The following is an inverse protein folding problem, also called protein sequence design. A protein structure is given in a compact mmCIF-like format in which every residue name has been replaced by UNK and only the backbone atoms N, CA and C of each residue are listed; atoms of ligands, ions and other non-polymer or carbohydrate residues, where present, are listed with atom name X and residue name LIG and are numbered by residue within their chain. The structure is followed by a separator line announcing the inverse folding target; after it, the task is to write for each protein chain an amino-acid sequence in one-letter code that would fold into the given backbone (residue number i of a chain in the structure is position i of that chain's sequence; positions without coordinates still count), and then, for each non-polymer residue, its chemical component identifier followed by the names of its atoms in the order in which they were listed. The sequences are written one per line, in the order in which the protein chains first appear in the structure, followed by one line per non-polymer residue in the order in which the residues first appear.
data_IF_632098200949
#
_entry.id   IF_632098200949
#
_cell.length_a   1.000
_cell.length_b   1.000
_cell.length_c   1.000
_cell.angle_alpha   90.00
_cell.angle_beta   90.00
_cell.angle_gamma   90.00
#
_symmetry.space_group_name_H-M   'P 1'
#
loop_
_entity.id
_entity.type
_entity.pdbx_description
1 polymer ?
#
# COMPACT_ATOMS: atom_id res chain seq x y z
N UNK A 1 -17.79 14.56 -0.44
CA UNK A 1 -16.59 13.92 -0.31
C UNK A 1 -15.71 13.49 1.08
N UNK A 2 -15.36 14.65 1.20
CA UNK A 2 -14.33 14.60 2.92
C UNK A 2 -14.84 13.44 4.06
N UNK A 3 -16.35 13.82 4.21
CA UNK A 3 -16.98 12.31 5.19
C UNK A 3 -16.82 11.11 4.39
N UNK A 4 -17.07 10.97 3.32
CA UNK A 4 -16.85 9.42 3.35
C UNK A 4 -15.12 9.31 2.94
N UNK A 5 -14.63 9.92 2.61
CA UNK A 5 -13.47 9.58 2.74
C UNK A 5 -12.67 9.30 4.17
N UNK A 6 -13.00 10.19 5.50
CA UNK A 6 -12.90 9.89 6.43
C UNK A 6 -13.08 8.44 7.07
N UNK A 7 -14.85 8.23 6.49
CA UNK A 7 -15.25 6.88 6.78
C UNK A 7 -14.84 5.75 5.89
N UNK A 8 -14.42 5.93 5.22
CA UNK A 8 -13.33 4.61 4.60
C UNK A 8 -11.82 4.65 4.98
N UNK A 9 -11.21 5.73 5.65
CA UNK A 9 -9.95 5.85 6.44
C UNK A 9 -10.25 5.18 7.63
N UNK A 10 -11.28 5.71 8.54
CA UNK A 10 -11.31 4.92 9.51
C UNK A 10 -11.41 3.76 10.02
N UNK A 11 -12.21 3.02 8.90
CA UNK A 11 -12.59 1.57 8.76
C UNK A 11 -11.19 0.82 8.66
N UNK A 12 -10.04 1.50 7.48
CA UNK A 12 -9.05 0.70 7.49
C UNK A 12 -7.94 0.82 8.86
N UNK A 13 -8.34 2.59 9.35
CA UNK A 13 -7.18 2.81 11.03
C UNK A 13 -7.49 1.63 12.27
N UNK A 14 -8.63 1.56 11.91
CA UNK A 14 -9.00 0.62 13.06
C UNK A 14 -8.55 -1.10 13.16
N UNK A 15 -8.88 -1.26 11.96
CA UNK A 15 -8.42 -2.63 11.73
C UNK A 15 -6.92 -2.66 12.09
N UNK A 16 -6.48 -1.55 11.48
CA UNK A 16 -4.77 -1.97 11.48
C UNK A 16 -4.12 -1.22 12.42
N UNK A 17 -4.81 -0.86 13.27
CA UNK A 17 -4.06 -0.48 14.80
C UNK A 17 -3.19 -1.50 15.15
N UNK A 18 -3.72 -3.08 15.35
CA UNK A 18 -3.08 -3.70 15.92
C UNK A 18 -1.86 -3.91 15.61
N UNK A 19 -1.43 -3.66 14.09
CA UNK A 19 0.35 -3.78 13.87
C UNK A 19 1.20 -1.85 14.07
N UNK A 20 0.28 -1.45 14.50
CA UNK A 20 0.94 -0.03 14.91
C UNK A 20 1.75 0.63 13.07
N UNK A 21 0.80 0.36 12.27
CA UNK A 21 0.98 1.04 11.04
C UNK A 21 0.00 2.16 11.00
N UNK A 22 0.43 2.95 10.17
CA UNK A 22 0.31 4.03 9.50
C UNK A 22 -1.03 3.66 8.59
N UNK A 23 -2.01 4.62 7.94
CA UNK A 23 -2.41 4.38 6.87
C UNK A 23 -1.89 4.08 5.28
N UNK A 24 -1.07 4.84 5.23
CA UNK A 24 0.10 5.20 4.33
C UNK A 24 1.10 3.52 4.17
N UNK A 25 1.33 3.69 5.51
CA UNK A 25 2.44 2.55 5.64
C UNK A 25 1.31 0.95 5.18
N UNK A 26 0.86 0.95 5.67
CA UNK A 26 -0.19 -0.36 5.63
C UNK A 26 -0.30 -0.49 3.85
N UNK A 27 -0.58 0.57 3.01
CA UNK A 27 -0.84 0.28 1.75
C UNK A 27 0.48 -0.35 1.06
N UNK A 28 1.77 0.70 1.71
CA UNK A 28 2.66 0.60 0.66
C UNK A 28 3.42 -0.87 1.46
N UNK A 29 3.27 -1.65 2.22
CA UNK A 29 3.60 -2.82 3.02
C UNK A 29 2.82 -3.97 2.25
N UNK A 30 1.89 -3.51 2.12
CA UNK A 30 0.92 -4.63 1.17
C UNK A 30 1.54 -4.36 0.20
N UNK A 31 1.82 -3.64 -0.79
CA UNK A 31 2.47 -3.55 -2.34
C UNK A 31 3.63 -4.58 -2.33
N UNK A 32 4.98 -4.22 -0.78
CA UNK A 32 5.84 -5.03 -1.03
C UNK A 32 5.30 -6.53 -0.77
N UNK A 33 4.74 -7.11 -0.16
CA UNK A 33 4.48 -8.13 0.46
C UNK A 33 3.71 -8.60 -0.95
N UNK A 34 3.07 -8.16 -1.98
CA UNK A 34 2.53 -8.83 -3.13
C UNK A 34 3.50 -8.87 -4.00
N UNK A 35 5.15 -8.37 -3.69
CA UNK A 35 5.48 -7.92 -4.68
C UNK A 35 6.95 -7.38 -4.29
N UNK A 36 8.15 -8.40 -3.66
CA UNK A 36 9.24 -8.11 -3.24
C UNK A 36 10.46 -7.33 -4.13
N UNK A 37 11.31 -6.93 -3.26
CA UNK A 37 12.74 -6.63 -4.56
C UNK A 37 12.54 -5.34 -5.48
N UNK A 38 11.12 -4.77 -5.03
CA UNK A 38 11.23 -3.53 -5.85
C UNK A 38 12.17 -2.32 -5.63
N UNK A 39 12.40 -1.46 -6.64
CA UNK A 39 12.87 -0.21 -6.21
C UNK A 39 12.10 1.50 -5.75
N UNK A 40 12.41 1.77 -4.82
CA UNK A 40 11.82 3.23 -4.70
C UNK A 40 10.60 3.16 -5.75
N UNK A 41 11.67 4.02 -6.37
CA UNK A 41 10.92 4.41 -8.12
C UNK A 41 9.79 3.62 -8.14
N UNK A 42 9.76 1.96 -8.36
CA UNK A 42 8.85 1.46 -8.39
C UNK A 42 7.45 1.35 -7.76
N UNK A 43 8.04 1.16 -6.51
CA UNK A 43 6.98 1.07 -5.16
C UNK A 43 6.06 2.62 -5.68
N UNK A 44 6.61 3.58 -5.71
CA UNK A 44 6.03 4.95 -5.48
C UNK A 44 5.07 4.89 -7.12
N UNK A 45 5.30 4.14 -7.95
CA UNK A 45 4.63 4.25 -9.63
C UNK A 45 3.84 3.36 -9.21
N UNK A 46 3.73 2.01 -8.67
CA UNK A 46 3.09 1.07 -7.82
C UNK A 46 1.74 1.60 -7.10
N UNK A 47 2.22 2.53 -6.40
CA UNK A 47 0.77 2.97 -5.45
C UNK A 47 0.38 4.37 -5.53
N UNK A 48 0.96 4.75 -6.86
CA UNK A 48 0.66 6.80 -7.27
C UNK A 48 0.86 7.34 -6.57
N UNK A 49 1.89 7.19 -5.51
CA UNK A 49 2.80 8.24 -4.65
C UNK A 49 3.91 8.85 -5.28
N UNK A 50 4.33 10.05 -4.80
CA UNK A 50 5.15 10.92 -4.95
C UNK A 50 6.88 10.47 -4.16
N UNK A 51 8.15 10.56 -4.64
CA UNK A 51 8.77 9.96 -4.16
C UNK A 51 9.50 10.17 -3.03
N UNK A 52 8.69 11.45 -2.44
CA UNK A 52 9.00 12.11 -1.51
C UNK A 52 8.20 11.21 -0.39
N UNK A 53 6.99 11.63 -0.16
CA UNK A 53 6.46 10.32 0.70
C UNK A 53 6.56 8.95 0.63
N UNK A 54 7.02 7.82 -0.70
CA UNK A 54 7.49 6.73 -0.10
C UNK A 54 8.66 6.87 0.11
N UNK A 55 9.85 7.60 -0.05
CA UNK A 55 10.64 7.34 0.98
C UNK A 55 11.13 7.87 2.68
N UNK A 56 9.70 8.46 2.53
CA UNK A 56 9.09 8.42 4.38
C UNK A 56 8.86 7.65 4.84
N UNK A 57 7.89 7.04 3.97
CA UNK A 57 6.86 5.86 4.25
C UNK A 57 7.99 4.97 4.70
N UNK A 58 8.91 4.38 3.21
CA UNK A 58 10.04 2.98 3.80
C UNK A 58 10.97 3.64 4.74
N UNK A 59 11.07 4.57 4.89
CA UNK A 59 12.03 4.86 6.42
C UNK A 59 11.53 4.52 7.83
N UNK A 60 10.23 4.90 7.97
CA UNK A 60 9.31 4.78 8.79
C UNK A 60 9.19 3.11 8.96
N UNK A 61 8.94 2.15 8.05
CA UNK A 61 8.36 0.71 7.90
C UNK A 61 9.99 0.02 8.25
N UNK A 62 11.33 0.46 7.85
CA UNK A 62 12.71 -0.12 8.05
C UNK A 62 12.51 0.21 9.51
N UNK A 63 12.68 1.45 10.08
CA UNK A 63 13.01 1.36 11.17
C UNK A 63 11.82 0.74 12.38
N UNK A 64 10.95 0.44 11.97
CA UNK A 64 10.21 -0.23 12.74
C UNK A 64 9.94 -1.96 12.31
N UNK A 65 10.85 -1.74 11.64
CA UNK A 65 11.12 -3.28 11.29
C UNK A 65 10.59 -4.28 10.63
N UNK A 66 9.83 -3.73 9.45
CA UNK A 66 8.84 -4.29 7.97
C UNK A 66 9.85 -4.55 7.10
N UNK A 67 10.38 -3.89 6.81
CA UNK A 67 11.58 -3.79 5.74
C UNK A 67 12.41 -3.82 5.97
N UNK A 68 13.78 -4.48 5.19
CA UNK A 68 14.78 -4.29 4.51
C UNK A 68 15.89 -4.03 3.18
N UNK A 69 16.59 -2.58 3.40
CA UNK A 69 16.95 -2.65 1.94
C UNK A 69 18.15 -3.09 1.81
N UNK A 70 18.05 -3.84 0.73
CA UNK A 70 19.50 -4.98 0.24
C UNK A 70 20.10 -3.79 -1.39
N UNK A 71 21.22 -4.03 -1.60
CA UNK A 71 21.60 -3.74 -2.75
C UNK A 71 21.52 -4.34 -4.00
N UNK A 72 21.34 -3.65 -5.18
CA UNK A 72 20.63 -4.55 -6.14
C UNK A 72 22.42 -5.45 -6.64
N UNK A 73 22.36 -6.64 -7.53
CA UNK A 73 23.27 -7.47 -7.33
C UNK A 73 23.88 -6.86 -9.07
N UNK A 74 23.46 -6.03 -10.03
CA UNK A 74 24.00 -5.31 -10.87
C UNK A 74 24.52 -3.95 -10.86
N UNK A 75 23.11 -3.11 -9.51
CA UNK A 75 23.87 -1.93 -9.57
C UNK A 75 23.81 -1.64 -8.23
N UNK A 76 24.71 -1.72 -7.55
CA UNK A 76 24.68 -1.51 -5.31
C UNK A 76 24.89 -0.24 -4.98
N UNK A 77 24.88 0.94 -6.26
CA UNK A 77 23.92 2.08 -5.38
C UNK A 77 22.41 1.93 -5.34
N UNK A 78 21.79 1.06 -5.91
CA UNK A 78 20.17 1.35 -6.15
C UNK A 78 19.92 0.22 -4.60
N UNK A 79 18.90 0.00 -3.80
CA UNK A 79 18.74 -0.58 -2.98
C UNK A 79 17.46 -0.96 -3.33
N UNK A 80 17.04 -2.41 -3.64
CA UNK A 80 15.36 -2.87 -3.64
C UNK A 80 15.35 -3.30 -2.21
N UNK A 81 14.23 -3.52 -2.47
CA UNK A 81 13.08 -3.03 -1.24
C UNK A 81 12.65 -4.89 -0.71
N UNK A 82 13.06 -5.21 0.69
CA UNK A 82 12.53 -6.39 0.90
C UNK A 82 11.70 -6.41 2.12
N UNK A 83 10.78 -7.71 2.26
CA UNK A 83 10.51 -7.80 3.86
C UNK A 83 11.50 -8.95 4.84
N UNK A 84 11.14 -8.12 6.64
CA UNK A 84 12.03 -9.01 7.12
C UNK A 84 11.07 -9.90 7.41
N UNK A 85 12.11 -11.06 8.75
CA UNK A 85 11.32 -12.08 9.06
C UNK A 85 9.91 -11.93 9.55
N UNK A 86 10.19 -10.71 10.64
CA UNK A 86 9.15 -10.13 11.50
C UNK A 86 7.63 -10.23 10.03
N UNK A 87 7.98 -9.13 9.47
CA UNK A 87 6.89 -8.87 8.38
C UNK A 87 6.47 -10.34 7.74
N UNK A 88 7.56 -11.30 6.88
CA UNK A 88 7.20 -12.33 6.57
C UNK A 88 6.69 -13.26 7.20
N UNK A 89 6.19 -13.03 8.47
CA UNK A 89 5.41 -13.90 9.68
C UNK A 89 4.36 -13.10 9.93
N UNK A 90 3.98 -12.30 9.63
CA UNK A 90 2.58 -11.28 9.93
C UNK A 90 2.30 -11.56 7.97
N UNK A 91 2.73 -11.66 7.10
CA UNK A 91 2.51 -11.34 5.90
C UNK A 91 0.69 -11.80 5.19
N UNK A 92 0.68 -13.14 5.86
CA UNK A 92 -0.85 -13.52 5.58
C UNK A 92 -1.48 -13.00 6.28
N UNK A 93 -1.33 -12.41 7.81
CA UNK A 93 -2.48 -12.20 8.54
C UNK A 93 -3.02 -10.46 8.00
N UNK A 94 -1.67 -9.59 7.35
CA UNK A 94 -2.20 -8.68 6.83
C UNK A 94 -2.57 -8.62 5.71
N UNK A 95 -2.42 -9.44 4.38
CA UNK A 95 -3.24 -9.51 3.48
C UNK A 95 -4.71 -10.10 3.43
N UNK A 96 -4.96 -10.81 4.71
CA UNK A 96 -6.09 -11.42 4.85
C UNK A 96 -7.14 -9.84 5.19
N UNK A 97 -6.56 -9.30 6.36
CA UNK A 97 -6.68 -8.23 7.02
C UNK A 97 -7.25 -7.07 5.73
N UNK A 98 -6.01 -7.04 4.42
CA UNK A 98 -6.40 -6.05 3.55
C UNK A 98 -7.39 -6.50 2.69
N UNK A 99 -7.65 -7.84 2.64
CA UNK A 99 -9.08 -8.55 1.53
C UNK A 99 -10.26 -8.06 2.01
N UNK A 100 -9.96 -8.18 3.59
CA UNK A 100 -11.63 -8.59 4.27
C UNK A 100 -11.92 -6.96 4.10
N UNK A 101 -11.24 -6.25 4.71
CA UNK A 101 -11.70 -4.53 4.74
C UNK A 101 -12.01 -3.98 3.26
N UNK A 102 -11.32 -4.71 2.36
CA UNK A 102 -11.53 -4.20 1.18
C UNK A 102 -12.89 -4.77 0.56
N UNK A 103 -13.14 -6.00 0.85
CA UNK A 103 -14.24 -6.65 0.52
C UNK A 103 -15.44 -5.84 0.83
N UNK A 104 -15.48 -5.22 2.41
CA UNK A 104 -16.52 -4.36 2.93
C UNK A 104 -17.13 -3.19 1.82
N UNK A 105 -16.03 -2.69 1.11
CA UNK A 105 -16.11 -1.56 0.02
C UNK A 105 -16.38 -2.05 -1.43
N UNK A 106 -16.31 -3.17 -1.48
CA UNK A 106 -15.67 -3.52 -2.90
C UNK A 106 -17.77 -4.61 -3.10
N UNK A 107 -18.55 -4.79 -1.81
CA UNK A 107 -19.68 -5.11 -1.73
C UNK A 107 -21.13 -4.12 -1.62
N UNK A 108 -19.97 -3.40 -1.78
CA UNK A 108 -21.23 -2.00 -1.99
C UNK A 108 -21.51 -1.40 -3.30
N UNK A 109 -21.18 -1.95 -4.33
CA UNK A 109 -21.39 -2.07 -5.62
C UNK A 109 -21.49 -3.33 -6.69
N UNK A 110 -22.01 -3.43 -7.70
CA UNK A 110 -21.83 -4.58 -8.59
C UNK A 110 -20.44 -3.90 -9.23
N UNK A 111 -20.21 -5.30 -9.76
CA UNK A 111 -19.30 -5.18 -10.59
C UNK A 111 -19.30 -4.30 -11.83
N UNK A 112 -20.35 -3.99 -12.66
CA UNK A 112 -20.78 -3.22 -13.45
C UNK A 112 -20.41 -1.69 -13.08
N UNK A 113 -20.93 -1.23 -11.66
CA UNK A 113 -20.60 -0.45 -10.98
C UNK A 113 -19.21 -0.01 -10.91
N UNK A 114 -18.84 -1.05 -10.34
CA UNK A 114 -17.12 -0.58 -10.13
C UNK A 114 -16.43 -0.20 -11.30
N UNK A 115 -16.98 -0.76 -12.67
CA UNK A 115 -16.20 -0.58 -14.06
C UNK A 115 -16.80 0.63 -14.21
N UNK A 116 -17.74 1.05 -14.23
CA UNK A 116 -17.89 2.56 -14.51
C UNK A 116 -17.37 3.58 -13.85
N UNK A 117 -17.25 3.79 -12.49
CA UNK A 117 -16.50 4.53 -11.50
C UNK A 117 -15.09 4.39 -12.03
N UNK A 118 -14.64 3.26 -12.48
CA UNK A 118 -13.46 3.41 -12.84
C UNK A 118 -13.11 3.99 -13.68
N UNK A 119 -13.89 4.08 -15.10
CA UNK A 119 -13.96 4.82 -15.99
C UNK A 119 -14.20 6.20 -15.79
N UNK A 120 -14.88 7.15 -14.55
CA UNK A 120 -14.96 7.84 -15.03
C UNK A 120 -13.78 8.50 -14.08
N UNK A 121 -13.00 7.77 -12.88
CA UNK A 121 -11.81 8.40 -12.61
C UNK A 121 -10.69 8.38 -13.79
N UNK A 122 -10.55 7.42 -14.63
CA UNK A 122 -9.56 7.33 -15.26
C UNK A 122 -9.85 8.39 -16.42
N UNK A 123 -11.28 9.15 -16.28
CA UNK A 123 -11.20 10.06 -17.66
C UNK A 123 -11.43 11.43 -16.75
N UNK A 124 -11.24 11.53 -15.26
CA UNK A 124 -10.88 12.79 -14.32
C UNK A 124 -8.92 12.90 -14.36
N UNK A 125 -8.80 11.82 -14.36
CA UNK A 125 -7.42 11.64 -14.38
C UNK A 125 -6.67 12.39 -15.64
N UNK A 126 -7.25 11.95 -16.60
CA UNK A 126 -7.15 13.08 -18.06
C UNK A 126 -7.44 14.26 -18.10
N UNK A 127 -8.26 14.97 -17.60
CA UNK A 127 -8.38 16.09 -17.36
C UNK A 127 -7.66 17.01 -16.85
N UNK A 128 -6.65 16.38 -16.01
CA UNK A 128 -5.55 17.31 -15.35
C UNK A 128 -4.24 17.06 -16.25
#
# INVERSE_FOLDING_TARGET
MGKTVRKVSRAYRDEIAAYELTHGQFFVIVAIMEEEGLLPSELAEKTSQDRATITGLLDRLAKDGWIERRPDKTDRRSLRIYLTAYASQNKKAVLTLFEKTNQKFLNCFSREEWCQMQGFLDRLEQCT
#
